data_IF_327693743807
#
_entry.id   IF_327693743807
#
_cell.length_a   1.000
_cell.length_b   1.000
_cell.length_c   1.000
_cell.angle_alpha   90.00
_cell.angle_beta   90.00
_cell.angle_gamma   90.00
#
_symmetry.space_group_name_H-M   'P 1'
#
loop_
_entity.id
_entity.type
_entity.pdbx_description
1 polymer ?
#
# COMPACT_ATOMS: atom_id res chain seq x y z
N UNK A 1 20.49 -12.66 -17.42
CA UNK A 1 19.45 -11.63 -17.01
C UNK A 1 20.04 -11.27 -15.49
N UNK A 2 20.27 -11.95 -14.30
CA UNK A 2 20.80 -11.68 -13.07
C UNK A 2 21.79 -10.51 -13.35
N UNK A 3 23.09 -10.78 -14.13
CA UNK A 3 23.94 -9.59 -14.22
C UNK A 3 23.48 -8.43 -14.43
N UNK A 4 22.50 -8.24 -15.11
CA UNK A 4 21.97 -6.94 -15.93
C UNK A 4 20.64 -6.41 -14.80
N UNK A 5 20.34 -7.54 -14.14
CA UNK A 5 19.81 -6.97 -12.84
C UNK A 5 20.62 -6.15 -11.68
N UNK A 6 21.46 -7.22 -11.60
CA UNK A 6 22.48 -6.25 -10.77
C UNK A 6 23.25 -4.67 -11.09
N UNK A 7 23.71 -4.79 -12.03
CA UNK A 7 23.83 -3.30 -12.72
C UNK A 7 22.83 -2.67 -12.63
N UNK A 8 21.18 -2.81 -12.85
CA UNK A 8 20.43 -1.57 -12.78
C UNK A 8 19.98 -1.56 -11.55
N UNK A 9 19.85 -2.72 -10.31
CA UNK A 9 20.01 -1.96 -9.45
C UNK A 9 20.83 -0.80 -8.46
N UNK A 10 21.88 -1.16 -9.03
CA UNK A 10 23.45 0.31 -9.07
C UNK A 10 23.08 1.37 -9.35
N UNK A 11 22.75 1.33 -10.80
CA UNK A 11 22.18 2.51 -11.62
C UNK A 11 21.02 3.60 -10.58
N UNK A 12 20.69 2.58 -10.31
CA UNK A 12 18.97 3.14 -9.79
C UNK A 12 19.38 3.48 -8.90
N UNK A 13 19.82 3.04 -7.57
CA UNK A 13 20.36 3.76 -6.19
C UNK A 13 21.63 4.83 -6.06
N UNK A 14 22.19 4.61 -7.36
CA UNK A 14 22.92 5.61 -7.70
C UNK A 14 22.15 7.03 -8.38
N UNK A 15 21.26 7.12 -9.48
CA UNK A 15 20.19 8.11 -9.39
C UNK A 15 19.59 8.46 -8.33
N UNK A 16 18.99 7.51 -7.40
CA UNK A 16 18.15 8.61 -5.78
C UNK A 16 19.12 8.88 -4.82
N UNK A 17 20.84 8.53 -4.93
CA UNK A 17 21.72 8.71 -4.15
C UNK A 17 22.02 10.37 -4.81
N UNK A 18 22.21 10.64 -6.45
CA UNK A 18 22.25 11.86 -7.00
C UNK A 18 21.39 12.51 -6.73
N UNK A 19 19.94 12.21 -6.78
CA UNK A 19 18.81 13.08 -6.85
C UNK A 19 18.36 13.97 -5.37
N UNK A 20 18.95 12.53 -4.19
CA UNK A 20 18.99 13.28 -2.90
C UNK A 20 19.76 14.48 -2.90
N UNK A 21 20.89 14.27 -3.12
CA UNK A 21 22.06 15.06 -2.96
C UNK A 21 22.05 16.48 -4.01
N UNK A 22 21.64 16.38 -5.00
CA UNK A 22 21.16 17.40 -5.98
C UNK A 22 20.15 18.27 -5.46
N UNK A 23 18.98 17.17 -4.85
CA UNK A 23 17.65 18.32 -5.05
C UNK A 23 17.96 18.39 -3.25
N UNK A 24 18.94 18.39 -2.92
CA UNK A 24 18.68 18.81 -1.19
C UNK A 24 18.39 18.04 -0.46
N UNK A 25 17.26 17.46 -0.62
CA UNK A 25 16.31 16.51 0.02
C UNK A 25 16.32 15.97 1.29
N UNK A 26 17.77 15.90 1.42
CA UNK A 26 18.66 14.99 2.55
C UNK A 26 18.87 16.56 4.24
N UNK A 27 18.21 17.84 3.42
CA UNK A 27 18.15 18.69 4.36
C UNK A 27 16.75 19.31 4.82
N UNK A 28 15.99 19.42 3.36
CA UNK A 28 14.40 19.65 3.21
C UNK A 28 13.71 18.87 2.99
N UNK A 29 13.46 17.44 3.85
CA UNK A 29 12.34 16.73 3.23
C UNK A 29 11.17 16.50 3.47
N UNK A 30 10.14 16.37 2.48
CA UNK A 30 8.52 16.21 2.84
C UNK A 30 8.64 15.40 4.57
N UNK A 31 7.86 15.85 5.64
CA UNK A 31 7.61 15.46 7.02
C UNK A 31 6.24 15.22 7.12
N UNK A 32 6.30 14.13 7.80
CA UNK A 32 4.31 13.51 7.68
C UNK A 32 4.69 13.30 9.08
N UNK A 33 3.96 12.63 9.56
CA UNK A 33 3.65 12.53 11.20
C UNK A 33 4.39 11.70 11.76
N UNK A 34 5.08 10.75 11.05
CA UNK A 34 5.84 9.37 11.81
C UNK A 34 7.03 10.47 12.35
N UNK A 35 7.72 11.71 11.79
CA UNK A 35 8.85 12.27 11.98
C UNK A 35 8.59 13.09 13.72
N UNK A 36 7.41 13.28 13.77
CA UNK A 36 6.94 13.82 15.27
C UNK A 36 7.39 12.86 15.95
N UNK A 37 6.21 11.18 15.57
CA UNK A 37 6.09 10.65 16.82
C UNK A 37 7.77 9.97 16.90
N UNK A 38 8.70 10.13 15.80
CA UNK A 38 10.13 9.33 16.26
C UNK A 38 10.69 10.42 17.04
N UNK A 39 10.58 11.89 17.02
CA UNK A 39 11.29 12.47 18.30
C UNK A 39 10.69 12.76 19.05
N UNK A 40 9.31 12.11 19.33
CA UNK A 40 8.61 12.10 20.51
C UNK A 40 9.11 10.85 21.37
N UNK A 41 9.67 9.77 20.55
CA UNK A 41 10.74 8.66 21.23
C UNK A 41 11.85 8.92 21.84
N UNK A 42 12.17 9.55 21.15
CA UNK A 42 13.72 9.50 21.31
C UNK A 42 13.82 10.60 22.49
N UNK A 43 12.91 11.57 23.00
CA UNK A 43 13.02 12.60 23.41
C UNK A 43 12.21 12.01 25.50
N UNK A 44 11.92 11.25 25.20
CA UNK A 44 11.21 10.08 25.95
C UNK A 44 9.56 10.28 26.42
N UNK A 45 9.13 10.91 25.51
CA UNK A 45 7.82 11.28 25.30
C UNK A 45 7.10 9.93 25.25
N UNK A 46 7.69 9.16 24.63
CA UNK A 46 7.24 7.77 24.20
C UNK A 46 6.58 8.08 22.96
N UNK A 47 5.55 7.21 22.55
CA UNK A 47 5.34 6.97 21.01
C UNK A 47 3.77 7.79 20.73
N UNK A 48 4.01 8.95 20.45
CA UNK A 48 2.78 9.78 20.55
C UNK A 48 3.02 10.54 19.34
N UNK A 49 2.20 11.21 19.20
CA UNK A 49 1.51 12.25 17.67
C UNK A 49 1.19 13.04 18.83
N UNK A 50 1.72 14.52 18.71
CA UNK A 50 1.62 15.34 19.33
C UNK A 50 -0.01 16.11 19.18
N UNK A 51 -0.46 15.89 18.25
CA UNK A 51 -1.75 16.82 17.88
C UNK A 51 -2.13 16.25 16.10
N UNK A 52 -3.10 15.43 16.78
CA UNK A 52 -3.97 15.42 15.92
C UNK A 52 -5.44 15.72 15.72
N UNK A 53 -6.01 15.94 14.81
CA UNK A 53 -7.48 16.64 15.22
C UNK A 53 -7.67 17.74 16.33
N UNK A 54 -6.71 18.29 16.94
CA UNK A 54 -6.48 18.96 18.33
C UNK A 54 -6.36 18.34 19.78
N UNK A 55 -5.53 16.80 19.50
CA UNK A 55 -5.33 16.01 20.58
C UNK A 55 -4.13 15.37 20.70
N UNK A 56 -3.70 15.19 21.30
CA UNK A 56 -2.57 13.73 21.43
C UNK A 56 -2.83 12.57 21.22
N UNK A 57 -2.50 11.96 19.84
CA UNK A 57 -2.77 10.24 19.30
C UNK A 57 -1.80 9.75 19.55
N UNK A 58 -1.81 8.41 20.65
CA UNK A 58 -1.19 7.32 21.22
C UNK A 58 -1.18 5.94 20.51
N UNK A 59 -2.09 5.62 19.46
CA UNK A 59 -2.48 4.95 18.69
C UNK A 59 -2.47 5.29 17.30
N UNK A 60 -1.53 4.80 16.77
CA UNK A 60 -0.88 5.07 14.93
C UNK A 60 -0.62 4.14 14.47
N UNK A 61 -0.28 3.98 12.93
CA UNK A 61 0.40 2.87 12.44
C UNK A 61 2.16 3.34 12.71
N UNK A 62 2.60 1.87 13.77
CA UNK A 62 3.88 2.02 14.61
C UNK A 62 5.27 1.91 13.76
N UNK A 63 5.35 1.17 12.62
CA UNK A 63 6.63 0.56 11.81
C UNK A 63 7.29 1.37 11.24
N UNK A 64 6.71 2.49 10.88
CA UNK A 64 7.24 3.30 10.12
C UNK A 64 8.21 4.54 11.17
N UNK A 65 7.37 4.90 11.74
CA UNK A 65 8.50 5.68 13.32
C UNK A 65 8.99 5.12 14.10
N UNK A 66 8.77 3.73 14.25
CA UNK A 66 10.47 2.74 15.17
C UNK A 66 11.82 2.87 14.09
N UNK A 67 11.05 2.86 12.52
CA UNK A 67 11.98 2.84 11.63
C UNK A 67 12.77 4.05 11.81
N UNK A 68 12.19 5.30 11.55
CA UNK A 68 13.08 6.54 11.77
C UNK A 68 13.62 6.37 13.14
N UNK A 69 12.91 6.34 14.15
CA UNK A 69 13.73 6.80 15.32
C UNK A 69 14.70 5.68 15.87
N UNK A 70 15.13 4.25 15.15
CA UNK A 70 15.99 3.18 15.19
C UNK A 70 17.28 4.13 14.40
N UNK A 71 16.56 4.82 13.00
CA UNK A 71 18.05 4.74 12.04
C UNK A 71 18.32 6.36 12.50
N UNK A 72 17.65 7.19 13.55
CA UNK A 72 17.19 8.65 14.15
C UNK A 72 18.64 8.08 15.52
N UNK A 73 18.35 7.41 16.25
CA UNK A 73 19.51 6.69 17.27
C UNK A 73 21.11 6.37 17.11
N UNK A 74 20.91 5.98 15.29
CA UNK A 74 22.43 5.30 15.24
C UNK A 74 22.86 6.57 14.73
N UNK A 75 22.12 7.50 13.52
CA UNK A 75 22.46 8.81 12.55
C UNK A 75 23.07 9.79 13.28
N UNK A 76 22.25 10.28 14.53
CA UNK A 76 22.12 11.58 14.95
C UNK A 76 21.09 12.12 14.64
N UNK A 77 19.97 11.69 14.23
CA UNK A 77 18.79 12.48 13.28
C UNK A 77 18.91 13.03 11.86
N UNK A 78 19.78 12.18 11.12
CA UNK A 78 20.21 11.94 10.16
C UNK A 78 19.13 11.49 8.65
N UNK A 79 18.36 12.58 7.90
CA UNK A 79 17.23 12.40 6.98
C UNK A 79 17.93 11.47 5.88
N UNK A 80 19.33 11.92 5.77
CA UNK A 80 19.88 11.11 4.66
C UNK A 80 19.98 9.94 4.42
N UNK A 81 19.95 9.33 6.02
CA UNK A 81 20.47 7.91 6.10
C UNK A 81 18.75 7.04 6.12
N UNK A 82 17.34 7.84 6.48
CA UNK A 82 16.02 7.18 6.39
C UNK A 82 15.85 7.30 4.80
N UNK A 83 16.28 8.81 3.57
CA UNK A 83 15.78 8.11 2.81
C UNK A 83 16.99 7.14 1.50
N UNK A 84 18.10 6.70 2.32
CA UNK A 84 19.13 5.65 1.86
C UNK A 84 17.86 4.53 2.30
N UNK A 85 17.59 4.44 3.43
CA UNK A 85 16.80 3.71 3.77
C UNK A 85 15.64 2.71 2.81
N UNK A 86 14.89 3.82 2.79
CA UNK A 86 13.53 3.85 1.77
C UNK A 86 13.99 3.79 0.51
N UNK A 87 15.37 3.79 -0.19
CA UNK A 87 15.93 3.87 -1.48
C UNK A 87 16.35 1.95 -1.88
N UNK A 88 17.14 1.46 -0.45
CA UNK A 88 17.08 0.26 -0.48
C UNK A 88 16.10 -0.64 -0.11
N UNK A 89 14.99 -0.13 0.48
CA UNK A 89 13.67 -1.19 0.46
C UNK A 89 12.60 -0.94 -0.59
N UNK A 90 13.29 -0.23 -1.58
CA UNK A 90 12.44 0.31 -2.83
C UNK A 90 13.60 -0.86 -4.22
N UNK A 91 14.82 -0.65 -3.77
CA UNK A 91 15.44 -1.70 -4.43
C UNK A 91 14.86 -3.30 -4.54
N UNK A 92 14.87 -3.74 -2.97
CA UNK A 92 14.25 -5.06 -2.66
C UNK A 92 13.29 -5.17 -2.96
N UNK A 93 11.98 -3.80 -3.47
CA UNK A 93 10.79 -4.13 -4.00
C UNK A 93 11.00 -4.43 -5.34
N UNK A 94 11.69 -4.41 -6.02
CA UNK A 94 12.19 -4.11 -7.84
C UNK A 94 12.41 -5.73 -8.17
N UNK A 95 13.74 -6.40 -7.00
CA UNK A 95 13.77 -7.72 -6.79
C UNK A 95 12.65 -8.75 -6.43
N UNK A 96 11.73 -8.35 -5.64
CA UNK A 96 10.72 -9.26 -5.56
C UNK A 96 9.72 -9.11 -6.68
N UNK A 97 9.13 -7.93 -7.11
CA UNK A 97 8.75 -7.93 -8.56
C UNK A 97 9.54 -8.89 -9.63
N UNK A 98 10.55 -8.63 -9.85
CA UNK A 98 11.52 -9.47 -10.74
C UNK A 98 11.28 -10.60 -10.64
N UNK A 99 11.28 -11.25 -9.38
CA UNK A 99 11.27 -12.75 -8.71
C UNK A 99 9.66 -13.25 -9.20
N UNK A 100 8.60 -12.42 -9.14
CA UNK A 100 7.81 -12.55 -9.26
C UNK A 100 7.04 -12.70 -11.33
N UNK A 101 7.76 -11.81 -11.45
CA UNK A 101 7.39 -11.74 -13.05
C UNK A 101 7.95 -13.17 -13.83
N UNK A 102 9.07 -13.49 -12.85
CA UNK A 102 10.39 -14.51 -13.72
C UNK A 102 9.40 -15.83 -13.59
N UNK A 103 8.90 -15.97 -12.25
CA UNK A 103 8.49 -17.51 -12.12
C UNK A 103 6.91 -17.37 -12.64
N UNK A 104 6.06 -16.11 -13.25
CA UNK A 104 4.87 -16.33 -13.70
C UNK A 104 5.06 -16.44 -15.35
N UNK A 105 6.01 -15.74 -15.82
CA UNK A 105 5.87 -15.13 -17.44
C UNK A 105 7.39 -15.32 -17.84
N UNK A 106 8.37 -15.58 -17.11
CA UNK A 106 9.64 -15.85 -17.35
C UNK A 106 10.74 -14.27 -17.51
N UNK A 107 11.96 -14.96 -17.84
CA UNK A 107 12.87 -13.59 -17.80
C UNK A 107 12.42 -11.83 -18.28
N UNK A 108 12.09 -12.34 -19.92
CA UNK A 108 11.93 -11.09 -20.67
C UNK A 108 10.75 -10.25 -20.01
N UNK A 109 10.06 -10.88 -19.31
CA UNK A 109 8.77 -9.90 -18.63
C UNK A 109 9.02 -9.10 -17.29
N UNK A 110 10.11 -9.97 -16.35
CA UNK A 110 10.81 -10.03 -15.11
C UNK A 110 11.51 -8.68 -15.71
N UNK A 111 12.62 -9.00 -16.69
CA UNK A 111 13.21 -7.72 -16.49
C UNK A 111 12.74 -6.20 -16.81
N UNK A 112 11.95 -6.41 -17.58
CA UNK A 112 11.03 -5.29 -18.21
C UNK A 112 10.16 -4.59 -17.01
N UNK A 113 9.69 -6.03 -16.06
CA UNK A 113 8.38 -5.16 -14.56
C UNK A 113 9.75 -4.79 -13.93
N UNK A 114 10.85 -5.21 -13.50
CA UNK A 114 11.87 -4.29 -12.65
C UNK A 114 12.37 -3.23 -13.27
N UNK A 115 12.50 -3.04 -13.86
CA UNK A 115 13.15 -1.98 -15.18
C UNK A 115 12.00 -0.92 -14.64
N UNK A 116 10.69 -0.92 -15.23
CA UNK A 116 9.62 0.07 -15.06
C UNK A 116 9.09 0.23 -13.71
N UNK A 117 9.19 -0.99 -12.94
CA UNK A 117 9.16 -0.30 -11.28
C UNK A 117 10.37 0.39 -10.58
N UNK A 118 11.61 0.00 -11.41
CA UNK A 118 12.20 0.64 -10.89
C UNK A 118 12.90 2.29 -11.09
N UNK A 119 12.08 2.31 -12.13
CA UNK A 119 12.25 4.33 -12.90
C UNK A 119 10.82 5.04 -12.30
N UNK A 120 9.78 3.93 -11.66
CA UNK A 120 8.34 4.60 -11.66
C UNK A 120 8.47 5.84 -11.06
N UNK A 121 7.68 7.16 -11.79
CA UNK A 121 7.58 8.64 -11.16
C UNK A 121 7.17 8.43 -9.90
N UNK A 122 6.53 8.00 -9.24
CA UNK A 122 6.03 8.72 -7.96
C UNK A 122 6.56 7.19 -7.27
N UNK A 123 7.04 6.00 -7.37
CA UNK A 123 7.79 5.52 -6.17
C UNK A 123 9.33 6.14 -5.73
N UNK A 124 10.33 6.85 -7.30
CA UNK A 124 10.97 7.50 -6.93
C UNK A 124 10.70 9.06 -6.00
N UNK A 125 9.71 9.58 -6.68
CA UNK A 125 9.16 10.78 -5.78
C UNK A 125 9.05 10.57 -4.50
N UNK A 126 8.63 9.05 -3.91
CA UNK A 126 8.41 9.17 -2.55
C UNK A 126 10.04 8.63 -1.94
N UNK A 127 10.43 7.80 -2.29
CA UNK A 127 11.90 7.79 -1.70
C UNK A 127 12.63 8.56 -1.70
N UNK A 128 12.68 9.80 -2.63
CA UNK A 128 13.93 10.88 -2.42
C UNK A 128 13.35 11.95 -2.10
N UNK A 129 11.66 12.33 -1.70
CA UNK A 129 11.60 13.96 -1.39
C UNK A 129 10.68 13.57 -0.20
N UNK A 130 10.43 12.37 0.39
CA UNK A 130 9.06 12.18 1.28
C UNK A 130 9.95 11.32 2.74
N UNK A 131 9.65 11.24 3.50
CA UNK A 131 9.47 10.77 5.05
C UNK A 131 8.98 9.70 4.93
N UNK A 132 8.38 8.72 4.34
CA UNK A 132 6.78 8.04 4.27
C UNK A 132 7.20 6.61 4.14
N UNK A 133 6.07 5.53 4.77
CA UNK A 133 6.39 3.99 4.47
C UNK A 133 6.05 3.62 3.05
N UNK A 134 6.13 4.07 1.67
CA UNK A 134 5.37 4.12 0.61
C UNK A 134 6.17 2.77 0.02
N UNK A 135 7.56 2.61 0.24
CA UNK A 135 8.54 1.93 -0.05
C UNK A 135 8.36 0.03 0.78
N UNK A 136 8.06 0.85 2.02
CA UNK A 136 7.82 -0.44 2.88
C UNK A 136 6.61 -1.12 2.90
N UNK A 137 5.50 -0.71 2.42
CA UNK A 137 4.43 -0.75 2.17
C UNK A 137 4.22 -1.70 0.64
N UNK A 138 5.04 -1.26 0.06
CA UNK A 138 4.62 -2.05 -1.54
C UNK A 138 5.56 -3.01 -1.03
N UNK A 139 6.95 -3.12 -0.73
CA UNK A 139 7.24 -4.51 -0.11
C UNK A 139 7.08 -5.20 0.07
N UNK A 140 5.96 -4.89 1.49
CA UNK A 140 5.12 -6.07 1.92
C UNK A 140 4.26 -6.40 1.22
N UNK A 141 3.10 -5.87 0.65
CA UNK A 141 2.71 -7.04 -0.28
C UNK A 141 2.98 -7.13 -1.37
N UNK A 142 3.95 -6.99 -2.04
CA UNK A 142 4.75 -7.97 -2.79
C UNK A 142 5.70 -8.93 -2.54
N UNK A 143 6.04 -9.09 -1.19
CA UNK A 143 6.50 -10.09 -0.56
C UNK A 143 5.79 -11.14 -0.47
N UNK A 144 4.06 -10.70 0.73
CA UNK A 144 3.39 -11.58 1.01
C UNK A 144 2.90 -12.31 -0.32
N UNK A 145 2.61 -11.68 -1.60
CA UNK A 145 2.27 -12.26 -3.19
C UNK A 145 3.39 -13.40 -3.57
N UNK A 146 4.34 -12.86 -3.44
CA UNK A 146 5.61 -13.78 -3.68
C UNK A 146 5.84 -14.93 -3.39
N UNK A 147 5.51 -14.71 -1.52
CA UNK A 147 5.49 -15.85 -0.99
C UNK A 147 4.90 -16.99 -0.79
N UNK A 148 3.37 -16.67 -1.35
CA UNK A 148 2.16 -17.40 -1.46
C UNK A 148 2.06 -17.98 -2.78
N UNK A 149 3.27 -17.16 -3.79
CA UNK A 149 3.19 -17.94 -4.88
C UNK A 149 4.19 -19.47 -4.47
N UNK A 150 4.99 -19.14 -3.89
CA UNK A 150 6.36 -19.83 -3.92
C UNK A 150 5.52 -21.09 -2.86
N UNK A 151 4.79 -21.36 -2.34
CA UNK A 151 3.84 -21.92 -1.15
C UNK A 151 3.30 -22.83 -1.56
N UNK A 152 1.98 -21.72 -2.30
CA UNK A 152 1.01 -22.58 -2.75
C UNK A 152 0.56 -23.48 -3.00
N UNK A 153 1.48 -24.23 -3.77
CA UNK A 153 1.01 -25.51 -4.33
C UNK A 153 1.89 -26.97 -3.14
N UNK A 154 3.31 -26.38 -2.49
CA UNK A 154 3.43 -27.22 -1.41
C UNK A 154 3.76 -26.52 -0.89
N UNK A 155 2.49 -26.45 0.64
CA UNK A 155 2.79 -25.05 1.73
C UNK A 155 3.48 -25.85 2.62
N UNK A 156 3.81 -25.08 3.57
CA UNK A 156 4.98 -25.36 4.71
C UNK A 156 4.18 -24.04 5.68
N UNK A 157 4.52 -24.87 6.82
CA UNK A 157 3.98 -23.93 8.10
C UNK A 157 5.40 -22.98 7.98
N UNK A 158 6.38 -23.06 7.79
CA UNK A 158 7.42 -21.67 7.71
C UNK A 158 6.54 -20.79 6.92
N UNK A 159 7.00 -21.67 5.16
CA UNK A 159 6.10 -20.43 4.13
C UNK A 159 4.86 -19.95 4.99
N UNK A 160 3.80 -20.99 5.17
CA UNK A 160 2.51 -19.95 5.61
C UNK A 160 3.03 -18.79 6.80
N UNK A 161 3.54 -19.12 7.73
CA UNK A 161 4.20 -18.03 8.71
C UNK A 161 5.05 -16.88 7.52
N UNK A 162 5.38 -17.22 7.15
CA UNK A 162 6.25 -15.79 6.55
C UNK A 162 5.25 -14.94 5.69
N UNK A 163 4.15 -15.61 5.12
CA UNK A 163 3.23 -14.68 4.17
C UNK A 163 2.51 -13.99 5.47
N UNK A 164 2.20 -14.82 6.15
CA UNK A 164 1.47 -13.95 7.41
C UNK A 164 2.03 -13.07 8.30
N UNK A 165 3.33 -13.31 8.16
CA UNK A 165 4.54 -12.22 9.35
C UNK A 165 4.18 -10.91 7.96
N UNK A 166 4.51 -11.71 7.14
CA UNK A 166 5.00 -9.73 5.88
C UNK A 166 3.52 -9.05 5.92
N UNK A 167 2.27 -9.79 5.83
CA UNK A 167 0.66 -9.23 6.11
C UNK A 167 0.56 -8.23 7.38
N UNK A 168 1.53 -9.28 8.36
CA UNK A 168 1.29 -8.31 9.85
C UNK A 168 2.02 -7.04 9.90
N UNK A 169 3.46 -6.81 9.29
CA UNK A 169 4.13 -6.14 9.82
C UNK A 169 3.52 -5.04 8.65
N UNK A 170 3.19 -5.32 6.99
CA UNK A 170 2.74 -4.57 6.67
C UNK A 170 1.56 -3.56 7.19
N UNK A 171 0.88 -4.90 7.82
CA UNK A 171 -0.62 -3.74 8.56
C UNK A 171 -0.17 -3.06 9.76
N UNK A 172 1.01 -3.02 10.21
CA UNK A 172 1.32 -2.23 11.14
C UNK A 172 1.96 -0.78 10.57
N UNK A 173 2.53 -0.79 9.30
CA UNK A 173 2.73 0.55 8.50
C UNK A 173 1.83 0.59 7.72
N UNK A 174 0.86 -0.31 7.66
CA UNK A 174 -0.55 0.41 6.55
C UNK A 174 -1.72 -0.74 7.08
N UNK A 175 -2.65 0.02 8.00
CA UNK A 175 -3.81 -0.78 8.50
C UNK A 175 -4.82 -1.98 7.35
N UNK A 176 -4.55 -0.80 6.09
CA UNK A 176 -5.77 -1.79 5.29
C UNK A 176 -4.92 -3.20 4.47
N UNK A 177 -3.38 -2.86 4.60
CA UNK A 177 -2.43 -4.63 4.06
C UNK A 177 -3.18 -5.54 4.84
N UNK A 178 -3.79 -5.31 5.79
CA UNK A 178 -4.17 -6.69 6.81
C UNK A 178 -5.60 -7.23 6.21
N UNK A 179 -6.34 -6.50 5.14
CA UNK A 179 -6.96 -7.18 4.14
C UNK A 179 -7.00 -8.32 3.27
N UNK A 180 -5.51 -8.06 2.88
CA UNK A 180 -4.79 -9.70 2.31
C UNK A 180 -5.32 -10.93 2.95
N UNK A 181 -4.99 -10.88 4.31
CA UNK A 181 -5.66 -12.29 4.89
C UNK A 181 -6.77 -12.73 5.17
N UNK A 182 -8.28 -11.80 4.31
CA UNK A 182 -9.32 -13.02 4.28
C UNK A 182 -9.12 -12.89 2.92
N UNK A 183 -9.05 -12.20 1.88
CA UNK A 183 -8.97 -11.89 0.49
C UNK A 183 -8.02 -13.51 -0.38
N UNK A 184 -6.82 -13.73 0.57
CA UNK A 184 -5.61 -14.80 0.11
C UNK A 184 -6.46 -16.17 0.92
N UNK A 185 -6.57 -15.97 2.39
CA UNK A 185 -7.66 -17.25 2.69
C UNK A 185 -8.80 -17.81 1.53
N UNK A 186 -9.27 -16.94 1.19
CA UNK A 186 -10.68 -17.08 -0.01
C UNK A 186 -9.61 -17.66 -1.11
N UNK A 187 -8.91 -16.99 -1.46
CA UNK A 187 -7.88 -17.28 -2.60
C UNK A 187 -7.47 -19.06 -2.74
N UNK A 188 -7.05 -19.10 -1.13
CA UNK A 188 -6.04 -20.85 -1.15
C UNK A 188 -7.25 -21.44 -1.26
N UNK A 189 -8.47 -21.48 -0.42
CA UNK A 189 -9.69 -22.36 -0.75
C UNK A 189 -10.18 -22.45 -1.98
N UNK A 190 -10.17 -21.42 -3.02
CA UNK A 190 -10.97 -21.53 -3.91
C UNK A 190 -9.56 -22.69 -5.16
N UNK A 191 -8.56 -21.55 -5.38
CA UNK A 191 -7.46 -21.99 -6.17
C UNK A 191 -6.30 -22.94 -6.06
N UNK A 192 -6.80 -23.27 -5.03
CA UNK A 192 -5.52 -24.74 -4.67
C UNK A 192 -6.18 -26.26 -4.45
N UNK A 193 -5.61 -27.22 -4.54
CA UNK A 193 -5.87 -28.22 -4.89
C UNK A 193 -5.89 -29.48 -3.65
N UNK A 194 -5.32 -28.85 -2.74
CA UNK A 194 -4.84 -29.28 -1.33
C UNK A 194 -6.72 -29.75 -0.55
N UNK A 195 -6.58 -30.90 0.39
CA UNK A 195 -7.62 -31.48 1.09
C UNK A 195 -8.21 -30.22 1.74
N UNK A 196 -9.67 -30.01 2.09
CA UNK A 196 -9.91 -29.12 3.03
C UNK A 196 -9.27 -28.48 4.42
N UNK A 197 -9.17 -29.72 5.03
CA UNK A 197 -8.57 -29.77 6.32
C UNK A 197 -6.81 -29.19 6.40
N UNK A 198 -6.25 -29.41 5.66
CA UNK A 198 -5.20 -28.71 5.10
C UNK A 198 -5.05 -27.37 4.78
N UNK A 199 -6.07 -26.47 4.13
CA UNK A 199 -6.51 -25.79 3.68
C UNK A 199 -6.40 -25.12 5.09
N UNK A 200 -7.51 -25.32 5.94
CA UNK A 200 -8.11 -24.76 7.03
C UNK A 200 -6.51 -24.47 7.98
N UNK A 201 -6.00 -25.61 8.19
CA UNK A 201 -4.37 -25.99 8.77
C UNK A 201 -3.61 -24.51 8.53
N UNK A 202 -3.65 -24.26 6.75
CA UNK A 202 -2.19 -23.74 6.62
C UNK A 202 -2.85 -22.52 6.51
N UNK A 203 -4.17 -21.63 6.46
CA UNK A 203 -5.12 -21.06 6.63
C UNK A 203 -4.97 -20.47 7.88
N UNK A 204 -5.15 -21.20 9.31
CA UNK A 204 -4.70 -20.80 10.41
C UNK A 204 -3.53 -20.08 11.23
N UNK A 205 -2.22 -20.89 10.10
CA UNK A 205 -1.28 -20.26 9.86
C UNK A 205 -1.43 -19.24 9.97
N UNK A 206 -1.67 -18.92 8.93
CA UNK A 206 -1.27 -17.85 8.18
C UNK A 206 -1.91 -16.32 8.76
N UNK A 207 -3.22 -16.64 9.75
CA UNK A 207 -3.45 -15.71 10.50
C UNK A 207 -3.47 -15.51 12.04
N UNK A 208 -2.65 -16.79 12.15
CA UNK A 208 -2.05 -16.71 13.50
C UNK A 208 -0.41 -15.99 13.52
N UNK A 209 0.22 -16.18 12.38
CA UNK A 209 1.30 -15.80 12.01
C UNK A 209 1.22 -14.19 12.26
N UNK A 210 0.76 -13.51 11.55
CA UNK A 210 0.45 -12.18 11.47
C UNK A 210 -0.26 -11.54 12.74
N UNK A 211 -1.08 -12.11 13.19
CA UNK A 211 -2.11 -11.59 14.49
C UNK A 211 -0.42 -12.18 15.51
N UNK A 212 0.51 -12.94 15.87
CA UNK A 212 2.18 -12.95 16.55
C UNK A 212 2.35 -11.34 16.31
N UNK A 213 2.85 -11.17 15.39
CA UNK A 213 3.04 -10.13 14.32
C UNK A 213 2.46 -8.55 15.39
N UNK A 214 1.10 -8.50 15.02
CA UNK A 214 0.36 -7.49 15.45
C UNK A 214 0.03 -7.56 16.91
N UNK A 215 0.04 -8.55 17.84
CA UNK A 215 -0.21 -8.54 19.37
C UNK A 215 0.76 -7.84 19.87
N UNK A 216 1.91 -7.51 20.32
CA UNK A 216 2.56 -7.04 21.03
C UNK A 216 2.21 -4.83 20.41
N UNK A 217 2.01 -4.92 19.64
CA UNK A 217 1.48 -3.45 19.08
C UNK A 217 -0.06 -2.90 20.30
N UNK A 218 -1.05 -4.17 19.96
CA UNK A 218 -2.57 -4.29 20.11
C UNK A 218 -2.43 -4.40 21.79
N UNK A 219 -1.56 -5.08 22.18
CA UNK A 219 -1.22 -5.25 24.09
C UNK A 219 -1.00 -3.80 24.98
N UNK A 220 0.32 -3.46 23.79
CA UNK A 220 0.51 -1.91 24.26
C UNK A 220 -0.54 -0.61 24.12
N UNK A 221 -1.10 -0.97 22.98
CA UNK A 221 -2.53 0.13 22.87
C UNK A 221 -3.16 -0.34 23.94
N UNK A 222 -3.69 -1.36 24.26
CA UNK A 222 -4.62 -1.66 25.60
C UNK A 222 -3.92 -1.15 26.76
N UNK A 223 -2.49 -1.52 27.15
CA UNK A 223 -2.53 -1.20 27.84
C UNK A 223 -2.16 0.80 28.22
N UNK A 224 -2.05 1.54 27.27
CA UNK A 224 -1.72 2.95 27.44
C UNK A 224 -3.29 3.53 27.44
N UNK A 225 -4.09 2.83 26.49
CA UNK A 225 -5.52 3.35 26.66
C UNK A 225 -6.86 2.59 27.30
N UNK A 226 -6.48 1.48 27.72
CA UNK A 226 -7.71 0.90 28.53
C UNK A 226 -8.86 0.57 27.68
N UNK A 227 -8.46 0.19 25.91
CA UNK A 227 -9.22 0.40 25.18
C UNK A 227 -8.83 -0.82 24.17
N UNK A 228 -9.47 -1.57 23.44
CA UNK A 228 -9.35 -2.62 22.25
C UNK A 228 -9.11 -2.10 21.64
N UNK A 229 -7.65 -1.84 21.18
CA UNK A 229 -7.03 -1.21 19.49
C UNK A 229 -6.18 -1.48 18.93
N UNK A 230 -6.82 -2.57 17.64
CA UNK A 230 -5.92 -3.27 16.88
C UNK A 230 -4.72 -3.01 16.71
N UNK A 231 -4.77 -2.01 15.97
CA UNK A 231 -3.78 -1.29 15.28
C UNK A 231 -3.52 0.46 15.76
N UNK A 232 -4.19 1.32 14.98
CA UNK A 232 -4.77 2.67 15.20
C UNK A 232 -6.10 3.27 15.06
N UNK A 233 -6.02 3.83 16.18
CA UNK A 233 -7.29 4.82 16.55
C UNK A 233 -7.85 5.79 15.71
N UNK A 234 -7.23 6.02 14.72
CA UNK A 234 -7.58 6.88 13.66
C UNK A 234 -8.20 6.28 12.59
N UNK A 235 -8.62 4.92 12.46
CA UNK A 235 -9.56 4.80 11.85
C UNK A 235 -11.07 5.00 12.12
N UNK A 236 -11.54 5.56 13.18
CA UNK A 236 -12.80 6.88 13.71
C UNK A 236 -12.81 7.69 12.37
N UNK A 237 -11.99 8.12 12.54
CA UNK A 237 -11.36 9.42 11.33
C UNK A 237 -11.59 9.50 9.92
N UNK A 238 -10.67 8.47 9.46
CA UNK A 238 -10.46 7.39 8.32
C UNK A 238 -12.00 7.50 7.80
N UNK A 239 -12.69 6.28 8.40
CA UNK A 239 -14.31 5.88 8.54
C UNK A 239 -15.17 7.54 8.13
N UNK A 240 -15.16 8.24 9.16
CA UNK A 240 -15.94 9.25 9.16
C UNK A 240 -15.66 10.01 8.01
N UNK A 241 -14.22 10.75 7.41
CA UNK A 241 -13.82 11.32 6.20
C UNK A 241 -14.12 10.48 5.14
N UNK A 242 -14.67 9.42 4.74
CA UNK A 242 -14.77 8.67 3.31
C UNK A 242 -16.30 8.59 3.82
N UNK A 243 -17.28 8.63 4.90
CA UNK A 243 -18.45 8.62 5.01
C UNK A 243 -19.31 9.29 6.16
N UNK A 244 -19.95 10.37 5.41
CA UNK A 244 -21.07 11.60 6.10
C UNK A 244 -21.10 12.18 4.69
N UNK A 245 -22.28 13.05 5.14
CA UNK A 245 -22.80 13.70 4.06
C UNK A 245 -22.51 14.85 3.47
N UNK A 246 -21.65 15.35 3.40
CA UNK A 246 -20.62 16.38 2.91
C UNK A 246 -19.42 15.41 2.28
N UNK A 247 -19.37 13.71 2.14
CA UNK A 247 -17.32 13.16 1.84
C UNK A 247 -17.36 13.24 0.19
N UNK A 248 -16.55 13.62 -0.11
CA UNK A 248 -16.30 14.07 -1.64
C UNK A 248 -15.70 12.46 -2.09
N UNK A 249 -15.38 11.59 -1.49
CA UNK A 249 -14.72 10.19 -1.48
C UNK A 249 -13.10 10.31 -1.37
N UNK A 250 -12.61 11.41 -1.13
CA UNK A 250 -10.75 11.95 -0.90
C UNK A 250 -11.03 12.51 0.16
N UNK A 251 -9.35 12.80 0.41
CA UNK A 251 -9.20 13.14 1.84
C UNK A 251 -9.11 15.35 1.56
N UNK A 252 -9.17 15.91 0.27
CA UNK A 252 -9.15 16.75 -0.20
C UNK A 252 -10.53 17.16 -1.14
N UNK A 253 -10.74 18.39 -1.07
CA UNK A 253 -12.02 19.26 -2.08
C UNK A 253 -10.86 19.50 -3.14
N UNK A 254 -11.60 19.39 -4.17
CA UNK A 254 -10.92 20.13 -5.56
C UNK A 254 -9.89 21.29 -5.37
N UNK A 255 -10.11 22.53 -4.62
CA UNK A 255 -9.85 23.25 -4.34
C UNK A 255 -8.31 23.17 -3.31
N UNK A 256 -8.18 21.66 -2.58
CA UNK A 256 -7.27 21.47 -2.39
C UNK A 256 -7.38 21.46 -0.52
N UNK A 257 -8.34 22.22 -0.09
CA UNK A 257 -8.70 22.10 1.61
C UNK A 257 -8.76 20.79 1.83
N UNK A 258 -8.82 20.60 3.34
CA UNK A 258 -9.17 19.34 4.17
C UNK A 258 -10.55 18.75 4.09
N UNK A 259 -10.73 18.15 4.12
CA UNK A 259 -12.23 17.71 3.89
C UNK A 259 -13.04 17.80 5.20
N UNK A 260 -12.31 18.12 6.14
CA UNK A 260 -12.87 17.68 7.55
C UNK A 260 -13.16 19.76 7.62
N UNK A 261 -12.44 20.42 6.86
CA UNK A 261 -12.91 21.72 7.06
C UNK A 261 -14.43 21.59 6.23
N UNK A 262 -15.19 20.74 5.86
CA UNK A 262 -16.06 20.80 5.30
C UNK A 262 -17.27 19.94 6.80
N UNK A 263 -16.50 19.33 7.27
CA UNK A 263 -17.62 18.95 8.93
C UNK A 263 -19.00 19.79 9.34
N UNK A 264 -19.77 19.70 9.27
CA UNK A 264 -20.27 20.56 10.36
C UNK A 264 -20.17 20.79 11.85
N UNK A 265 -19.98 21.92 12.30
CA UNK A 265 -19.94 22.97 13.03
C UNK A 265 -20.05 21.69 14.49
N UNK A 266 -21.16 21.45 14.71
CA UNK A 266 -21.54 20.49 16.35
C UNK A 266 -20.33 19.25 16.05
N UNK A 267 -19.97 18.45 14.47
CA UNK A 267 -18.85 17.39 14.37
C UNK A 267 -18.09 18.32 15.25
N UNK A 268 -17.35 19.50 14.71
CA UNK A 268 -15.84 19.85 15.02
C UNK A 268 -16.23 20.44 16.32
N UNK A 269 -16.81 20.76 16.84
CA UNK A 269 -17.54 21.34 18.50
C UNK A 269 -17.24 20.16 19.58
N UNK A 270 -17.96 19.49 18.59
CA UNK A 270 -17.57 17.99 19.54
C UNK A 270 -16.01 17.13 19.90
N UNK A 271 -15.32 17.34 18.14
CA UNK A 271 -14.38 16.70 18.31
C UNK A 271 -13.20 17.51 19.51
N UNK A 272 -13.42 18.28 19.43
CA UNK A 272 -12.12 19.67 20.37
C UNK A 272 -12.55 19.55 21.57
N UNK A 273 -13.64 18.68 22.41
CA UNK A 273 -14.24 18.52 23.73
C UNK A 273 -13.45 17.17 24.23
N UNK A 274 -13.01 15.70 23.01
CA UNK A 274 -12.56 14.73 23.41
C UNK A 274 -11.27 14.34 23.25
N UNK A 275 -10.70 13.49 23.68
CA UNK A 275 -9.43 12.63 23.67
C UNK A 275 -9.27 11.59 22.63
N UNK A 276 -8.53 11.20 22.57
CA UNK A 276 -8.31 10.17 21.32
C UNK A 276 -9.52 8.98 21.24
N UNK A 277 -9.62 8.16 21.94
CA UNK A 277 -10.74 7.37 22.14
C UNK A 277 -12.04 7.96 22.14
N UNK A 278 -12.28 8.92 22.53
CA UNK A 278 -13.80 9.94 22.48
C UNK A 278 -13.92 9.87 21.24
N UNK A 279 -12.90 11.01 20.42
CA UNK A 279 -13.01 10.67 18.73
C UNK A 279 -12.90 9.44 18.06
N UNK A 280 -11.99 8.79 18.25
CA UNK A 280 -12.70 7.48 17.25
C UNK A 280 -13.44 6.75 17.87
N UNK A 281 -14.49 6.81 18.87
CA UNK A 281 -15.61 6.32 19.26
C UNK A 281 -17.00 7.20 18.49
N UNK A 282 -16.78 8.62 18.40
CA UNK A 282 -17.56 9.40 17.72
C UNK A 282 -17.71 9.51 16.56
N UNK A 283 -16.86 9.44 15.28
CA UNK A 283 -16.41 9.24 14.58
C UNK A 283 -16.82 8.21 13.81
N UNK A 284 -16.44 7.04 14.48
CA UNK A 284 -17.14 5.76 13.98
C UNK A 284 -18.30 5.54 14.06
N UNK A 285 -19.26 5.82 15.19
CA UNK A 285 -20.70 5.81 15.32
C UNK A 285 -21.24 7.01 14.51
N UNK A 286 -20.54 8.01 13.92
CA UNK A 286 -21.43 9.40 13.43
C UNK A 286 -21.32 8.35 11.27
N UNK A 287 -19.93 8.32 10.94
CA UNK A 287 -19.88 7.06 10.79
C UNK A 287 -20.79 5.94 9.58
N UNK A 288 -20.85 5.01 11.18
CA UNK A 288 -21.79 3.97 10.85
C UNK A 288 -23.35 4.38 10.74
N UNK A 289 -23.85 5.53 11.12
CA UNK A 289 -25.01 6.49 11.73
C UNK A 289 -25.52 6.73 10.35
N UNK A 290 -24.57 7.43 9.49
CA UNK A 290 -24.64 7.70 7.97
C UNK A 290 -24.82 6.57 6.94
N UNK A 291 -24.05 5.34 7.33
CA UNK A 291 -23.89 4.21 6.69
C UNK A 291 -25.27 3.62 6.37
N UNK A 292 -25.80 3.72 7.82
CA UNK A 292 -27.01 2.65 7.93
C UNK A 292 -28.14 3.73 7.08
N UNK A 293 -28.23 4.71 7.55
CA UNK A 293 -29.45 5.52 7.27
C UNK A 293 -29.51 6.27 6.08
N UNK A 294 -28.79 5.73 5.37
CA UNK A 294 -28.22 6.57 4.03
C UNK A 294 -27.89 5.38 3.49
N UNK A 295 -28.41 4.21 2.98
CA UNK A 295 -27.37 3.24 2.56
C UNK A 295 -27.40 3.24 0.65
N UNK A 296 -28.35 4.09 0.29
CA UNK A 296 -27.85 4.04 -1.10
C UNK A 296 -27.12 5.62 -1.49
N UNK A 297 -26.90 6.07 -0.60
CA UNK A 297 -25.87 7.11 -0.78
C UNK A 297 -24.57 6.50 -0.18
N UNK A 298 -24.07 5.86 0.47
CA UNK A 298 -22.96 5.31 1.05
C UNK A 298 -22.93 4.25 0.06
N UNK A 299 -23.49 3.39 -1.37
CA UNK A 299 -22.91 2.36 -2.05
C UNK A 299 -22.94 3.66 -3.43
N UNK A 300 -23.13 5.20 -3.57
CA UNK A 300 -23.03 5.46 -4.46
C UNK A 300 -21.51 6.24 -4.20
N UNK A 301 -21.36 6.77 -2.93
CA UNK A 301 -20.28 6.87 -2.64
C UNK A 301 -19.11 6.19 -2.96
N UNK A 302 -19.38 4.60 -2.58
CA UNK A 302 -18.05 3.55 -2.37
C UNK A 302 -18.22 3.42 -3.79
N UNK A 303 -19.04 3.12 -4.71
CA UNK A 303 -18.59 3.03 -6.41
C UNK A 303 -17.72 4.81 -6.87
N UNK A 304 -17.97 5.56 -6.18
CA UNK A 304 -17.14 6.73 -6.52
C UNK A 304 -15.43 6.61 -6.28
N UNK A 305 -15.79 6.40 -4.97
CA UNK A 305 -14.46 5.55 -4.28
C UNK A 305 -13.66 4.69 -5.39
N UNK A 306 -14.21 3.44 -5.21
CA UNK A 306 -13.46 2.89 -6.57
C UNK A 306 -13.40 3.01 -7.80
N UNK A 307 -14.45 4.26 -7.99
CA UNK A 307 -13.91 4.78 -9.37
C UNK A 307 -12.44 5.67 -9.28
N UNK A 308 -12.30 6.45 -8.54
CA UNK A 308 -10.96 6.99 -7.95
C UNK A 308 -10.30 6.21 -7.69
N UNK A 309 -10.20 5.06 -7.39
CA UNK A 309 -9.20 3.88 -7.10
C UNK A 309 -8.37 3.94 -8.33
N UNK A 310 -9.37 3.24 -9.50
CA UNK A 310 -8.89 3.03 -10.95
C UNK A 310 -8.43 4.23 -11.64
N UNK A 311 -9.01 5.68 -11.38
CA UNK A 311 -8.62 6.49 -12.44
C UNK A 311 -8.49 7.59 -11.08
N UNK A 312 -8.30 9.01 -11.77
CA UNK A 312 -8.12 10.07 -11.41
C UNK A 312 -9.09 10.89 -11.04
N UNK A 313 -8.95 11.56 -9.05
CA UNK A 313 -9.93 12.16 -8.74
C UNK A 313 -9.68 13.21 -8.74
N UNK A 314 -11.16 14.67 -8.75
CA UNK A 314 -11.17 16.25 -8.73
C UNK A 314 -9.51 16.26 -7.93
N UNK A 315 -9.34 16.00 -6.97
CA UNK A 315 -8.75 16.00 -6.20
C UNK A 315 -7.19 15.99 -6.57
N UNK A 316 -6.95 15.46 -7.38
CA UNK A 316 -5.36 15.17 -7.79
C UNK A 316 -4.85 16.44 -8.61
N UNK A 317 -5.41 17.06 -8.34
CA UNK A 317 -4.86 18.20 -9.20
C UNK A 317 -4.45 19.56 -8.14
N UNK A 318 -5.22 19.39 -7.13
CA UNK A 318 -4.92 19.67 -5.84
C UNK A 318 -3.62 19.57 -4.80
N UNK A 319 -3.29 18.08 -5.15
CA UNK A 319 -1.90 17.77 -5.06
C UNK A 319 -0.91 18.02 -5.62
N UNK A 320 -0.74 17.45 -6.79
CA UNK A 320 0.59 17.73 -7.59
C UNK A 320 0.09 18.78 -8.80
N UNK A 321 1.43 19.38 -8.73
CA UNK A 321 1.42 20.98 -9.91
C UNK A 321 0.58 19.96 -11.51
N UNK A 322 -0.17 20.39 -11.97
CA UNK A 322 -0.92 20.21 -13.22
C UNK A 322 0.07 19.76 -14.13
N UNK A 323 1.47 20.20 -14.89
CA UNK A 323 2.23 19.54 -15.70
C UNK A 323 2.51 17.97 -15.22
N UNK A 324 3.13 17.77 -13.70
CA UNK A 324 3.41 16.68 -13.25
C UNK A 324 2.26 15.46 -13.39
N UNK A 325 0.84 16.12 -13.01
CA UNK A 325 -0.62 15.22 -12.91
C UNK A 325 -0.95 14.76 -14.40
N UNK A 326 -0.58 15.94 -15.36
CA UNK A 326 -0.70 15.59 -16.73
C UNK A 326 0.16 13.87 -17.39
N UNK A 327 1.25 14.37 -17.14
CA UNK A 327 2.63 13.64 -17.29
C UNK A 327 2.14 11.90 -16.77
N UNK A 328 1.90 12.12 -15.55
CA UNK A 328 1.44 10.93 -15.11
C UNK A 328 0.02 10.34 -15.22
N UNK A 329 -1.05 10.99 -15.79
CA UNK A 329 -1.92 10.52 -16.79
C UNK A 329 -1.59 9.84 -18.25
N UNK A 330 -0.54 10.48 -18.55
CA UNK A 330 -0.18 10.07 -19.76
C UNK A 330 0.46 8.35 -19.68
N UNK A 331 1.08 8.26 -18.39
CA UNK A 331 1.87 7.30 -18.64
C UNK A 331 1.43 6.45 -17.63
N UNK A 332 -0.19 6.69 -17.17
CA UNK A 332 -0.93 5.75 -16.30
C UNK A 332 -1.93 4.88 -17.31
N UNK A 333 -2.28 5.57 -18.62
CA UNK A 333 -3.18 5.17 -19.51
C UNK A 333 -3.04 4.17 -20.25
N UNK A 334 -1.46 3.75 -20.70
CA UNK A 334 -0.85 2.63 -21.54
C UNK A 334 -0.79 1.61 -20.55
N UNK A 335 -0.10 1.73 -19.37
CA UNK A 335 0.10 1.07 -17.80
C UNK A 335 -1.41 0.26 -17.70
N UNK A 336 -2.19 0.71 -17.61
CA UNK A 336 -3.99 0.79 -17.39
C UNK A 336 -4.57 -0.52 -18.26
N UNK A 337 -3.98 -0.22 -19.93
CA UNK A 337 -4.42 -0.65 -20.83
C UNK A 337 -3.74 -1.83 -21.03
N UNK A 338 -2.53 -1.97 -20.93
CA UNK A 338 -1.58 -3.37 -20.97
C UNK A 338 -1.70 -4.09 -19.90
N UNK A 339 -1.61 -3.79 -18.91
CA UNK A 339 -2.41 -4.42 -17.63
C UNK A 339 -3.16 -5.40 -17.44
N UNK A 340 -4.45 -4.96 -18.09
CA UNK A 340 -5.26 -5.46 -18.80
C UNK A 340 -5.37 -6.29 -19.55
N UNK A 341 -5.28 -6.21 -20.69
CA UNK A 341 -4.53 -6.87 -21.66
C UNK A 341 -3.91 -7.79 -21.35
N UNK A 342 -2.63 -8.00 -20.47
CA UNK A 342 -1.95 -9.15 -20.12
C UNK A 342 -2.47 -9.84 -18.85
N UNK A 343 -3.30 -9.68 -18.23
CA UNK A 343 -4.13 -10.00 -17.36
C UNK A 343 -4.88 -10.89 -18.26
N UNK A 344 -5.65 -10.75 -19.00
CA UNK A 344 -6.68 -11.32 -19.67
C UNK A 344 -5.94 -12.41 -20.92
N UNK A 345 -4.95 -12.00 -20.86
CA UNK A 345 -3.87 -12.36 -22.34
C UNK A 345 -3.44 -14.04 -21.29
N UNK A 346 -3.18 -13.49 -20.01
CA UNK A 346 -2.29 -14.71 -18.87
C UNK A 346 -3.67 -15.43 -18.62
N UNK A 347 -5.13 -15.03 -18.20
CA UNK A 347 -6.36 -15.84 -17.73
C UNK A 347 -6.17 -17.05 -19.13
N UNK A 348 -6.60 -16.39 -20.15
CA UNK A 348 -7.33 -16.77 -21.77
C UNK A 348 -6.41 -18.07 -21.73
N UNK A 349 -5.03 -17.72 -21.92
CA UNK A 349 -4.02 -18.60 -23.10
C UNK A 349 -2.94 -19.20 -22.10
N UNK A 350 -2.99 -18.84 -20.91
CA UNK A 350 -2.03 -18.95 -19.63
C UNK A 350 -2.22 -20.33 -18.72
N UNK A 351 -1.27 -21.47 -18.81
CA UNK A 351 -1.69 -22.42 -18.45
C UNK A 351 -1.57 -22.28 -16.47
N UNK A 352 -2.05 -23.16 -16.42
CA UNK A 352 -3.21 -23.22 -14.65
C UNK A 352 -2.11 -22.59 -13.86
N UNK A 353 -0.97 -22.67 -13.48
CA UNK A 353 -0.21 -22.43 -12.75
C UNK A 353 0.02 -20.25 -13.20
N UNK A 354 0.05 -20.27 -14.23
CA UNK A 354 -0.45 -18.20 -14.71
C UNK A 354 -1.32 -18.48 -14.16
N UNK A 355 -2.81 -19.00 -14.80
CA UNK A 355 -4.19 -18.54 -14.15
C UNK A 355 -3.96 -18.02 -12.72
N UNK A 356 -3.71 -19.10 -11.85
CA UNK A 356 -3.78 -18.82 -10.78
C UNK A 356 -3.10 -18.40 -9.97
N UNK A 357 -1.79 -17.72 -10.40
CA UNK A 357 -0.82 -16.33 -10.00
C UNK A 357 -1.53 -15.31 -10.65
N UNK A 358 -1.99 -15.53 -11.60
CA UNK A 358 -2.93 -14.21 -12.20
C UNK A 358 -3.95 -13.79 -11.31
N UNK A 359 -4.97 -15.19 -10.27
CA UNK A 359 -5.95 -14.89 -9.74
C UNK A 359 -5.48 -13.93 -8.19
N UNK A 360 -4.49 -14.70 -7.70
CA UNK A 360 -3.87 -14.52 -6.48
C UNK A 360 -3.53 -12.97 -6.47
N UNK A 361 -3.03 -12.60 -7.72
CA UNK A 361 -2.20 -10.71 -7.97
C UNK A 361 -4.11 -10.12 -7.59
N UNK A 362 -4.55 -10.53 -8.53
CA UNK A 362 -5.93 -10.44 -8.96
C UNK A 362 -6.93 -10.04 -7.33
N UNK A 363 -6.79 -10.82 -6.36
CA UNK A 363 -7.01 -11.23 -4.96
C UNK A 363 -6.39 -10.05 -4.19
N UNK A 364 -5.11 -9.77 -4.62
CA UNK A 364 -4.34 -8.66 -4.04
C UNK A 364 -4.77 -7.26 -4.24
N UNK A 365 -5.27 -7.08 -5.96
CA UNK A 365 -5.83 -5.98 -5.73
C UNK A 365 -7.16 -5.74 -5.47
N UNK A 366 -8.19 -6.74 -5.63
CA UNK A 366 -9.93 -6.30 -4.95
C UNK A 366 -9.30 -6.23 -3.57
N UNK A 367 -8.40 -6.75 -2.90
CA UNK A 367 -8.44 -6.39 -1.31
C UNK A 367 -7.88 -5.20 -0.74
N UNK A 368 -6.90 -4.32 -1.53
CA UNK A 368 -6.69 -3.52 -1.31
C UNK A 368 -7.36 -2.39 -2.02
N UNK A 369 -8.34 -2.61 -3.11
CA UNK A 369 -9.12 -1.62 -3.74
C UNK A 369 -10.56 -1.30 -2.56
N UNK A 370 -11.19 -2.75 -2.70
CA UNK A 370 -12.26 -3.04 -1.35
C UNK A 370 -11.86 -1.95 -0.49
N UNK A 371 -10.58 -2.48 0.44
CA UNK A 371 -10.77 -2.41 1.94
C UNK A 371 -10.83 -0.54 1.69
N UNK A 372 -9.72 -0.27 0.46
CA UNK A 372 -9.56 1.46 0.37
C UNK A 372 -11.16 2.01 0.57
N UNK A 373 -11.35 1.60 -0.53
CA UNK A 373 -12.64 2.18 -0.82
C UNK A 373 -13.86 2.39 0.42
N UNK A 374 -13.76 1.21 1.48
CA UNK A 374 -14.71 1.97 3.01
C UNK A 374 -14.26 2.59 3.51
N UNK A 375 -13.19 3.71 3.17
CA UNK A 375 -12.66 4.65 3.80
C UNK A 375 -12.76 5.49 3.05
N UNK A 376 -11.40 6.83 2.70
CA UNK A 376 -11.46 7.70 1.33
C UNK A 376 -10.28 6.89 0.49
N UNK A 377 -10.37 7.53 -0.51
CA UNK A 377 -9.16 7.48 -1.82
C UNK A 377 -8.11 8.83 -2.28
N UNK A 378 -7.64 8.80 -2.68
CA UNK A 378 -6.32 9.50 -2.97
C UNK A 378 -5.59 8.97 -4.10
N UNK A 379 -4.99 9.73 -4.80
CA UNK A 379 -4.40 8.24 -6.15
C UNK A 379 -3.03 7.50 -5.74
N UNK A 380 -2.15 8.00 -4.74
CA UNK A 380 -1.22 7.18 -3.81
C UNK A 380 -1.57 5.84 -3.20
N UNK A 381 -2.71 5.99 -3.48
CA UNK A 381 -3.75 4.58 -2.76
C UNK A 381 -3.01 3.32 -3.76
N UNK A 382 -3.87 3.70 -5.09
CA UNK A 382 -3.77 2.55 -6.09
C UNK A 382 -2.14 2.36 -6.35
N UNK A 383 -0.98 3.65 -5.96
CA UNK A 383 0.36 3.17 -6.19
C UNK A 383 0.86 1.29 -4.64
N UNK A 384 -0.26 1.29 -4.21
CA UNK A 384 0.13 -0.01 -3.58
C UNK A 384 0.20 -1.13 -4.40
N UNK A 385 -0.82 -0.85 -5.32
CA UNK A 385 -0.69 -2.03 -6.58
C UNK A 385 -0.10 -2.11 -7.62
N UNK A 386 0.58 -0.84 -7.99
CA UNK A 386 0.84 -0.93 -9.55
C UNK A 386 2.23 -1.58 -9.34
N UNK A 387 3.05 -1.71 -8.61
CA UNK A 387 4.02 -2.86 -9.11
C UNK A 387 3.57 -4.22 -9.42
N UNK A 388 2.51 -4.60 -8.88
CA UNK A 388 2.29 -6.32 -9.43
C UNK A 388 1.41 -5.25 -10.77
N UNK A 389 0.86 -4.62 -11.20
CA UNK A 389 -0.08 -4.18 -12.52
C UNK A 389 1.16 -4.11 -13.44
N UNK A 390 2.26 -3.69 -13.35
CA UNK A 390 3.50 -3.32 -14.44
C UNK A 390 3.85 -4.89 -14.89
N UNK A 391 3.56 -6.21 -13.72
CA UNK A 391 4.20 -7.54 -14.42
C UNK A 391 2.80 -7.42 -15.33
N UNK A 392 1.76 -7.16 -15.25
CA UNK A 392 0.87 -7.72 -16.12
C UNK A 392 0.89 -6.23 -17.15
N UNK A 393 1.42 -5.71 -17.06
CA UNK A 393 1.83 -4.62 -18.34
C UNK A 393 2.95 -5.35 -19.64
N UNK A 394 4.23 -5.51 -18.46
CA UNK A 394 5.36 -6.32 -19.55
C UNK A 394 4.93 -7.48 -19.90
N UNK A 395 4.15 -8.58 -19.13
CA UNK A 395 3.65 -9.31 -19.77
C UNK A 395 2.67 -8.82 -21.34
N UNK A 396 1.49 -8.04 -21.30
CA UNK A 396 1.04 -7.53 -22.31
C UNK A 396 1.71 -6.69 -23.74
N UNK A 397 2.68 -6.14 -23.28
CA UNK A 397 3.68 -5.88 -23.69
C UNK A 397 4.43 -6.99 -24.54
N UNK A 398 5.17 -7.64 -23.98
CA UNK A 398 5.74 -8.43 -24.81
C UNK A 398 4.86 -9.36 -25.54
N UNK A 399 3.98 -9.60 -25.24
CA UNK A 399 2.55 -11.28 -26.03
C UNK A 399 2.53 -9.74 -27.50
N UNK A 400 2.23 -8.98 -27.23
CA UNK A 400 1.63 -8.39 -28.25
C UNK A 400 2.78 -7.81 -29.29
N UNK A 401 4.41 -7.52 -28.81
CA UNK A 401 5.46 -7.61 -29.42
C UNK A 401 5.55 -8.52 -30.71
N UNK A 402 5.56 -10.06 -30.08
CA UNK A 402 5.71 -11.36 -30.65
C UNK A 402 4.91 -11.57 -31.49
N UNK A 403 3.19 -11.27 -31.48
CA UNK A 403 2.61 -11.03 -32.21
C UNK A 403 2.81 -10.50 -33.57
N UNK A 404 3.17 -9.69 -33.34
CA UNK A 404 3.01 -8.96 -34.64
C UNK A 404 4.38 -8.79 -34.93
N UNK A 405 5.97 -9.29 -34.80
CA UNK A 405 6.55 -10.08 -35.08
C UNK A 405 6.50 -11.21 -36.08
N UNK A 406 5.42 -12.11 -35.30
CA UNK A 406 5.19 -13.76 -35.86
C UNK A 406 4.38 -13.24 -36.99
N UNK A 407 3.46 -12.13 -37.31
CA UNK A 407 2.76 -11.83 -38.73
C UNK A 407 3.60 -10.66 -39.35
N UNK A 408 5.19 -10.66 -39.37
CA UNK A 408 5.31 -9.77 -40.39
C UNK A 408 6.69 -10.85 -40.66
N UNK A 409 6.44 -12.31 -40.27
CA UNK A 409 7.56 -13.16 -41.33
C UNK A 409 6.56 -13.98 -41.97
N UNK A 410 5.45 -13.88 -42.26
CA UNK A 410 4.29 -14.36 -42.58
C UNK A 410 3.74 -13.70 -43.84
N UNK A 411 4.18 -12.27 -43.96
CA UNK A 411 4.57 -12.11 -45.04
C UNK A 411 5.46 -11.44 -46.01
#
# INVERSE_FOLDING_TARGET
MRKWLIVLLGVVLAVKIFLIIAMKTYLHPVIWEYENIANNILSGKGFVLDNYLGTPYKSVQPLYAFLCAGVYVVTNHNYFAVLLIQSVLSLCLVMVIFEIAKSIFGEKVAFLSALLTAFHPGFVYYDVFNLMPASMDLLMIATAVWLLIKCRERPTVLGMSLVGCSIGLGALSRGIIGALLPFFSVYFIIFTRHLLKEKIKFIIILWVAAFIVIAPWTVRNYIVNKEFILISSSSGEALYRGNNPSAPGTSLTADGKSVSELWPKEVKDKIATLDEIGQKKFLEKEALSFIKNNPMAFVTLYLKKVYYFWWFSPQSGAIYPKPYLMIYRILYLPLLAFALLGAALALVFGDENVKDSTWLILFAFMSICFMQSLFYVEGRHRWLIEPLMIIFFSYGVVKSYIFLKGRGAAC
#
